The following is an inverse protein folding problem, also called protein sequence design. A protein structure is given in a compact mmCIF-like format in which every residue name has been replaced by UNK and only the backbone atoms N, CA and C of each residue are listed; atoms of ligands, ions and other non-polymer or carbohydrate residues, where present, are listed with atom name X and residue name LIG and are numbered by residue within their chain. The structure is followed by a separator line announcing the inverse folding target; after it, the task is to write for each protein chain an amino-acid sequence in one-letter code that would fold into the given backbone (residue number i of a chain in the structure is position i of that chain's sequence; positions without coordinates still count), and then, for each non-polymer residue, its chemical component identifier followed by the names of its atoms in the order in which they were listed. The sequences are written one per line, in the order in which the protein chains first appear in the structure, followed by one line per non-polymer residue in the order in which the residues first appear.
data_IF_418206651741
#
_entry.id   IF_418206651741
#
_cell.length_a   1.000
_cell.length_b   1.000
_cell.length_c   1.000
_cell.angle_alpha   90.00
_cell.angle_beta   90.00
_cell.angle_gamma   90.00
#
_symmetry.space_group_name_H-M   'P 1'
#
loop_
_entity.id
_entity.type
_entity.pdbx_description
1 polymer ?
#
# COMPACT_ATOMS: atom_id res chain seq x y z
N UNK A 1 12.67 7.06 -8.84
CA UNK A 1 11.22 6.59 -8.52
C UNK A 1 10.83 5.77 -9.04
N UNK A 2 10.26 4.86 -8.08
CA UNK A 2 9.84 3.39 -9.13
C UNK A 2 8.52 3.45 -8.32
N UNK A 3 8.29 1.74 -9.43
CA UNK A 3 6.33 1.64 -9.10
C UNK A 3 6.43 0.17 -9.36
N UNK A 4 5.08 -0.50 -8.69
CA UNK A 4 5.20 -1.58 -9.05
C UNK A 4 3.48 -1.93 -8.46
N UNK A 5 2.93 -2.96 -9.94
CA UNK A 5 1.46 -3.24 -9.74
C UNK A 5 1.33 -4.31 -8.71
N UNK A 6 0.57 -4.59 -8.17
CA UNK A 6 0.23 -5.91 -7.01
C UNK A 6 -1.18 -5.70 -6.81
N UNK A 7 -2.13 -6.73 -6.64
CA UNK A 7 -3.03 -7.21 -6.45
C UNK A 7 -3.21 -7.05 -4.50
N UNK A 8 -4.42 -6.92 -4.55
CA UNK A 8 -4.14 -7.24 -2.97
C UNK A 8 -5.35 -8.39 -2.98
N UNK A 9 -5.01 -9.60 -1.94
CA UNK A 9 -5.80 -10.84 -2.15
C UNK A 9 -6.23 -11.23 -0.86
N UNK A 10 -6.04 -10.49 0.29
CA UNK A 10 -6.22 -10.40 1.60
C UNK A 10 -7.97 -10.34 1.80
N UNK A 11 -8.78 -11.16 2.42
CA UNK A 11 -10.02 -11.10 2.78
C UNK A 11 -10.68 -9.64 2.89
N UNK A 12 -10.16 -8.88 3.39
CA UNK A 12 -10.47 -7.90 4.03
C UNK A 12 -10.44 -6.58 3.09
N UNK A 13 -9.14 -6.84 2.02
CA UNK A 13 -9.23 -5.44 1.24
C UNK A 13 -8.33 -4.60 2.19
N UNK A 14 -8.33 -3.33 1.65
CA UNK A 14 -7.34 -2.21 2.71
C UNK A 14 -8.40 -1.49 3.43
N UNK A 15 -8.65 -2.41 4.21
CA UNK A 15 -9.80 -1.57 5.32
C UNK A 15 -9.40 -1.66 6.71
N UNK A 16 -10.00 -1.47 7.58
CA UNK A 16 -9.66 -0.79 9.05
C UNK A 16 -8.24 -1.73 9.24
N UNK A 17 -8.00 -3.25 10.09
CA UNK A 17 -6.35 -3.27 10.87
C UNK A 17 -5.41 -3.48 9.41
N UNK A 18 -5.79 -4.19 8.16
CA UNK A 18 -5.31 -4.24 6.99
C UNK A 18 -4.14 -2.54 6.30
N UNK A 19 -5.20 -2.01 6.46
CA UNK A 19 -5.19 -0.12 6.16
C UNK A 19 -4.02 0.10 7.11
N UNK A 20 -4.18 -0.06 8.81
CA UNK A 20 -3.63 0.87 9.49
C UNK A 20 -2.41 -0.16 9.44
N UNK A 21 -2.06 -1.38 9.13
CA UNK A 21 -0.86 -2.11 9.03
C UNK A 21 0.27 -1.38 7.84
N UNK A 22 -0.99 -1.48 6.56
CA UNK A 22 0.04 -0.51 5.13
C UNK A 22 0.79 0.82 5.89
N UNK A 23 -0.26 1.37 6.57
CA UNK A 23 0.32 3.37 7.00
C UNK A 23 0.82 3.12 7.88
N UNK A 24 1.13 2.08 8.92
CA UNK A 24 2.17 1.89 9.23
C UNK A 24 4.07 1.70 9.05
N UNK A 25 3.51 0.61 8.14
CA UNK A 25 4.81 0.54 7.11
C UNK A 25 5.16 1.62 6.37
N UNK A 26 4.26 1.94 5.47
CA UNK A 26 4.68 3.01 4.98
C UNK A 26 5.31 3.91 5.60
N UNK A 27 5.06 4.68 6.97
CA UNK A 27 5.67 5.92 7.64
C UNK A 27 6.89 5.46 8.10
N UNK A 28 7.46 3.86 8.10
CA UNK A 28 8.58 3.54 8.61
C UNK A 28 9.57 3.95 7.64
N UNK A 29 9.05 4.01 6.52
CA UNK A 29 10.30 4.88 5.21
C UNK A 29 10.27 6.21 5.03
N UNK A 30 11.42 6.78 4.58
CA UNK A 30 11.76 8.31 4.86
C UNK A 30 11.10 8.88 3.54
N UNK A 31 10.87 7.71 2.51
CA UNK A 31 10.76 8.42 0.94
C UNK A 31 9.32 8.63 0.39
N UNK A 32 9.02 9.43 -0.26
CA UNK A 32 7.24 9.71 -0.73
C UNK A 32 6.65 8.05 -1.23
N UNK A 33 5.81 7.81 -1.01
CA UNK A 33 4.98 6.83 -1.19
C UNK A 33 3.59 7.22 -1.51
N UNK A 34 2.88 6.41 -2.94
CA UNK A 34 1.85 6.80 -3.34
C UNK A 34 0.96 5.58 -3.97
N UNK A 35 -0.34 5.34 -3.62
CA UNK A 35 -1.01 4.14 -3.89
C UNK A 35 -1.79 4.71 -5.13
N UNK A 36 -1.92 4.02 -6.02
CA UNK A 36 -2.83 4.58 -7.54
C UNK A 36 -3.77 3.19 -7.68
N UNK A 37 -4.72 3.72 -7.89
CA UNK A 37 -5.80 2.83 -8.55
C UNK A 37 -6.92 3.58 -9.58
N UNK A 38 -7.06 3.08 -10.74
CA UNK A 38 -7.52 3.55 -11.78
C UNK A 38 -6.93 4.99 -12.09
N UNK A 39 -7.83 6.35 -11.85
CA UNK A 39 -7.48 7.91 -12.10
C UNK A 39 -7.21 8.40 -10.48
N UNK A 40 -7.30 7.99 -9.69
CA UNK A 40 -6.35 8.08 -8.35
C UNK A 40 -5.50 7.68 -7.62
N UNK A 41 -4.87 8.72 -7.05
CA UNK A 41 -3.43 8.62 -6.38
C UNK A 41 -3.64 9.20 -5.08
N UNK A 42 -3.20 8.42 -4.01
CA UNK A 42 -3.55 9.07 -3.07
C UNK A 42 -2.22 8.85 -2.12
N UNK A 43 -1.63 9.46 -1.28
CA UNK A 43 -0.46 9.73 -0.30
C UNK A 43 -0.70 8.16 0.60
N UNK A 44 0.34 6.97 0.56
CA UNK A 44 0.05 6.08 1.17
C UNK A 44 0.41 6.09 3.09
N UNK A 45 0.79 7.13 3.05
CA UNK A 45 1.18 6.84 4.56
C UNK A 45 0.25 7.78 4.97
N UNK A 46 -0.98 8.36 4.63
CA UNK A 46 -2.36 8.80 4.41
C UNK A 46 -3.16 7.41 5.19
N UNK A 47 -4.44 7.50 6.45
CA UNK A 47 -4.89 6.97 6.33
C UNK A 47 -6.48 7.41 5.62
N UNK A 48 -7.00 8.08 5.78
CA UNK A 48 -8.26 8.88 5.45
C UNK A 48 -7.89 9.14 3.43
N UNK A 49 -6.91 9.01 2.89
CA UNK A 49 -6.31 8.84 1.79
C UNK A 49 -6.61 7.15 1.10
N UNK A 50 -6.14 6.34 2.06
CA UNK A 50 -5.66 4.80 1.97
C UNK A 50 -7.43 4.65 1.66
N UNK A 51 -8.11 4.85 2.99
CA UNK A 51 -9.28 4.23 3.20
C UNK A 51 -10.30 4.99 1.88
N UNK A 52 -10.20 5.91 1.73
CA UNK A 52 -10.93 7.01 0.40
C UNK A 52 -10.88 5.77 -0.68
N UNK A 53 -9.76 4.72 -1.34
CA UNK A 53 -9.82 4.50 -2.44
C UNK A 53 -11.09 3.11 -2.63
N UNK A 54 -11.47 2.66 -0.93
CA UNK A 54 -12.61 1.38 -1.34
C UNK A 54 -11.15 0.20 -1.85
N UNK A 55 -10.63 -0.13 -1.79
CA UNK A 55 -9.63 -1.16 -2.48
C UNK A 55 -10.15 -2.32 -1.30
N UNK A 56 -10.92 -3.43 -2.17
CA UNK A 56 -11.27 -4.62 -2.17
C UNK A 56 -10.35 -5.94 -2.58
N UNK A 57 -10.67 -7.10 -2.14
CA UNK A 57 -10.15 -8.55 -2.23
C UNK A 57 -10.24 -8.52 -3.72
N UNK A 58 -8.85 -8.72 -4.58
CA UNK A 58 -8.74 -9.15 -6.43
C UNK A 58 -8.45 -7.99 -6.53
N UNK A 59 -8.59 -6.35 -5.95
CA UNK A 59 -8.47 -5.02 -7.02
C UNK A 59 -6.67 -5.03 -7.26
N UNK A 60 -6.48 -4.71 -8.50
CA UNK A 60 -5.05 -4.42 -8.59
C UNK A 60 -4.99 -2.96 -8.20
N UNK A 61 -3.65 -2.62 -7.73
CA UNK A 61 -2.98 -1.24 -7.37
C UNK A 61 -1.66 -1.06 -7.88
N UNK A 62 -1.22 0.13 -7.92
CA UNK A 62 -0.17 0.46 -8.04
C UNK A 62 0.59 1.49 -7.14
N UNK A 63 1.96 0.91 -6.57
CA UNK A 63 3.09 1.58 -5.42
C UNK A 63 3.68 2.45 -6.18
N UNK A 64 3.52 3.65 -6.08
CA UNK A 64 4.89 4.08 -6.36
C UNK A 64 6.02 4.67 -4.97
N UNK A 65 6.89 4.69 -5.05
CA UNK A 65 8.12 5.34 -4.44
C UNK A 65 9.04 5.89 -4.98
N UNK A 66 9.00 7.55 -4.15
CA UNK A 66 10.15 8.15 -4.54
C UNK A 66 11.06 8.90 -3.11
N UNK A 67 12.45 8.63 -3.64
CA UNK A 67 13.36 9.12 -2.16
C UNK A 67 14.00 7.96 -2.01
N UNK A 68 14.62 8.25 -0.75
CA UNK A 68 15.74 7.36 -0.23
C UNK A 68 14.78 6.04 0.43
N UNK A 69 15.69 5.03 0.11
CA UNK A 69 15.06 4.07 0.34
C UNK A 69 13.98 3.51 -0.71
N UNK A 70 13.78 3.96 -1.39
CA UNK A 70 12.50 3.92 -2.38
C UNK A 70 12.30 2.57 -2.44
N UNK A 71 13.52 1.53 -3.16
CA UNK A 71 13.40 0.22 -3.51
C UNK A 71 12.99 -0.53 -1.63
N UNK A 72 13.27 -0.29 -1.11
CA UNK A 72 13.30 -1.52 0.28
C UNK A 72 11.72 -0.86 0.76
N UNK A 73 11.39 0.84 0.50
CA UNK A 73 9.58 0.95 0.98
C UNK A 73 8.90 -0.13 0.23
N UNK A 74 9.04 -0.64 -0.92
CA UNK A 74 8.33 -1.39 -2.43
C UNK A 74 8.60 -2.34 -1.89
N UNK A 75 9.90 -2.98 -1.91
CA UNK A 75 10.06 -4.08 -1.06
C UNK A 75 9.24 -5.06 0.44
N UNK A 76 9.50 -3.67 1.05
CA UNK A 76 8.55 -3.85 2.64
C UNK A 76 7.07 -3.71 2.12
N UNK A 77 6.52 -3.14 1.51
CA UNK A 77 5.13 -2.70 1.02
C UNK A 77 4.44 -4.41 0.55
N UNK A 78 5.20 -4.56 -0.69
CA UNK A 78 4.53 -6.03 -1.07
C UNK A 78 4.81 -7.09 -0.40
N UNK A 79 6.15 -7.83 0.55
CA UNK A 79 6.02 -8.40 1.65
C UNK A 79 4.76 -8.34 2.76
N UNK A 80 4.34 -7.33 3.17
CA UNK A 80 3.22 -7.13 3.74
C UNK A 80 1.91 -7.55 3.13
N UNK A 81 1.78 -7.22 2.21
CA UNK A 81 0.65 -7.34 0.68
C UNK A 81 0.60 -8.84 0.71
N UNK A 82 1.50 -9.29 0.22
CA UNK A 82 1.91 -10.64 0.36
C UNK A 82 1.57 -11.59 1.48
N UNK A 83 1.75 -11.56 2.71
CA UNK A 83 1.55 -12.25 3.59
C UNK A 83 -0.12 -12.06 4.02
N UNK A 84 -0.89 -11.30 3.53
CA UNK A 84 -2.10 -10.97 3.59
C UNK A 84 -2.34 -10.08 4.82
N UNK A 85 -1.50 -8.92 5.17
CA UNK A 85 -1.40 -8.70 6.58
C UNK A 85 -1.27 -9.16 7.84
N UNK A 86 -1.28 -10.44 7.66
CA UNK A 86 -1.50 -11.31 9.05
C UNK A 86 -2.67 -11.59 9.13
N UNK A 87 -3.56 -11.71 8.04
CA UNK A 87 -4.96 -12.30 8.50
C UNK A 87 -4.91 -13.70 8.27
N UNK A 88 -5.51 -14.07 9.12
CA UNK A 88 -6.08 -15.70 9.26
C UNK A 88 -6.78 -16.30 8.27
#
# INVERSE_FOLDING_TARGET
MISRDIVINNASGLHARPATFFIQKANSFPCSIWIERDDRKVNAKSLLGVLSMGIAKGMSVTLVADGQGEEDAIQGLVALIDSGFEEA
#
